data_IF_630569944793
#
_entry.id   IF_630569944793
#
_cell.length_a   1.000
_cell.length_b   1.000
_cell.length_c   1.000
_cell.angle_alpha   90.00
_cell.angle_beta   90.00
_cell.angle_gamma   90.00
#
_symmetry.space_group_name_H-M   'P 1'
#
loop_
_entity.id
_entity.type
_entity.pdbx_description
1 polymer ?
#
# COMPACT_ATOMS: atom_id res chain seq x y z
N UNK A 1 -36.79 19.01 -35.42
CA UNK A 1 -36.49 19.39 -34.34
C UNK A 1 -35.37 18.29 -33.71
N UNK A 2 -34.19 18.36 -33.66
CA UNK A 2 -33.60 17.38 -32.89
C UNK A 2 -32.91 17.41 -31.59
N UNK A 3 -34.01 16.61 -31.02
CA UNK A 3 -33.62 16.32 -29.23
C UNK A 3 -32.02 15.85 -29.12
N UNK A 4 -31.38 16.53 -28.82
CA UNK A 4 -30.18 15.80 -28.93
C UNK A 4 -29.85 14.93 -27.42
N UNK A 5 -29.90 13.88 -27.30
CA UNK A 5 -29.98 13.07 -25.59
C UNK A 5 -28.73 13.42 -25.28
N UNK A 6 -28.54 13.92 -24.24
CA UNK A 6 -26.84 14.14 -23.54
C UNK A 6 -26.74 12.51 -23.10
N UNK A 7 -25.72 11.79 -23.57
CA UNK A 7 -25.73 10.40 -23.16
C UNK A 7 -24.57 10.39 -22.09
N UNK A 8 -25.29 10.80 -20.57
CA UNK A 8 -24.31 10.84 -19.06
C UNK A 8 -23.64 9.25 -18.89
N UNK A 9 -22.83 9.28 -19.80
CA UNK A 9 -21.73 8.56 -19.38
C UNK A 9 -21.65 8.68 -17.12
N UNK A 10 -22.42 7.82 -16.55
CA UNK A 10 -21.68 7.72 -15.13
C UNK A 10 -20.72 6.73 -15.07
N UNK A 11 -19.61 7.54 -14.94
CA UNK A 11 -18.36 6.97 -14.56
C UNK A 11 -18.64 5.91 -12.81
N UNK A 12 -18.86 5.09 -12.99
CA UNK A 12 -19.15 4.16 -11.75
C UNK A 12 -17.88 4.20 -10.82
N UNK A 13 -17.42 5.58 -10.21
CA UNK A 13 -16.02 5.22 -9.32
C UNK A 13 -16.69 4.13 -8.64
N UNK A 14 -15.65 2.92 -8.58
CA UNK A 14 -15.80 1.79 -7.83
C UNK A 14 -14.20 1.89 -6.63
N UNK A 15 -15.12 2.38 -5.65
CA UNK A 15 -14.15 2.70 -4.25
C UNK A 15 -13.50 1.67 -4.18
N UNK A 16 -12.29 2.21 -3.71
CA UNK A 16 -10.97 0.59 -3.69
C UNK A 16 -11.95 -0.07 -2.31
N UNK A 17 -11.39 -1.45 -2.95
CA UNK A 17 -11.73 -1.93 -1.68
C UNK A 17 -10.61 -2.24 -0.43
N UNK A 18 -11.52 -2.05 0.57
CA UNK A 18 -10.38 -1.60 1.83
C UNK A 18 -10.69 -2.45 2.94
N UNK A 19 -10.01 -2.84 3.87
CA UNK A 19 -9.79 -4.17 5.18
C UNK A 19 -8.87 -3.32 5.99
N UNK A 20 -9.67 -4.27 7.14
CA UNK A 20 -8.79 -3.68 8.32
C UNK A 20 -7.66 -4.33 8.57
N UNK A 21 -6.35 -3.55 8.93
CA UNK A 21 -5.42 -4.05 9.34
C UNK A 21 -4.85 -3.77 10.47
N UNK A 22 -4.48 -4.82 11.23
CA UNK A 22 -3.30 -5.04 12.66
C UNK A 22 -2.10 -4.94 12.81
N UNK A 23 -1.46 -3.86 12.95
CA UNK A 23 -0.23 -3.50 12.81
C UNK A 23 0.26 -3.62 14.44
N UNK A 24 1.22 -5.06 14.55
CA UNK A 24 0.61 -5.00 16.57
C UNK A 24 -0.28 -4.45 16.65
N UNK A 25 -0.92 -3.48 17.42
CA UNK A 25 -1.87 -3.22 18.10
C UNK A 25 -2.72 -1.94 17.95
N UNK A 26 -1.78 -1.33 16.63
CA UNK A 26 -2.10 -0.43 15.82
C UNK A 26 -3.39 -0.51 14.38
N UNK A 27 -4.30 -0.62 14.50
CA UNK A 27 -5.54 -0.42 13.57
C UNK A 27 -5.24 0.53 12.23
N UNK A 28 -5.44 -0.04 11.34
CA UNK A 28 -5.38 0.45 9.97
C UNK A 28 -6.41 0.02 8.91
N UNK A 29 -6.92 1.39 7.96
CA UNK A 29 -7.94 0.85 7.20
C UNK A 29 -6.64 0.61 6.31
N UNK A 30 -6.75 -0.38 5.32
CA UNK A 30 -5.75 -0.33 4.74
C UNK A 30 -6.49 -0.64 2.85
N UNK A 31 -6.31 0.06 1.72
CA UNK A 31 -6.94 -0.09 0.70
C UNK A 31 -5.87 -1.68 -0.09
N UNK A 32 -6.73 -1.88 -0.36
CA UNK A 32 -6.19 -3.47 -1.18
C UNK A 32 -5.40 -3.41 -2.64
N UNK A 33 -4.28 -3.44 -3.36
CA UNK A 33 -3.40 -3.66 -4.43
C UNK A 33 -2.79 -4.94 -3.97
N UNK A 34 -3.75 -5.74 -5.20
CA UNK A 34 -3.69 -6.84 -5.38
C UNK A 34 -3.68 -7.16 -7.14
N UNK A 35 -3.56 -6.19 -7.93
CA UNK A 35 -3.46 -6.32 -9.42
C UNK A 35 -2.29 -5.38 -9.87
N UNK A 36 -1.77 -5.77 -11.54
CA UNK A 36 -0.96 -4.71 -12.06
C UNK A 36 -0.76 -3.54 -12.03
N UNK A 37 -2.40 -2.89 -12.18
CA UNK A 37 -2.69 -1.27 -12.33
C UNK A 37 -2.52 -0.81 -10.59
N UNK A 38 -3.32 -1.08 -9.98
CA UNK A 38 -3.44 -1.19 -8.59
C UNK A 38 -1.82 -1.45 -8.13
N UNK A 39 -1.17 -1.66 -8.21
CA UNK A 39 0.32 -2.09 -7.97
C UNK A 39 1.29 -0.63 -8.17
N UNK A 40 1.02 -0.95 -9.87
CA UNK A 40 1.87 0.22 -10.35
C UNK A 40 1.34 1.95 -9.89
N UNK A 41 0.37 1.67 -9.59
CA UNK A 41 -0.71 3.61 -9.13
C UNK A 41 -0.07 3.44 -8.10
N UNK A 42 -0.28 2.64 -6.90
CA UNK A 42 0.53 2.39 -5.52
C UNK A 42 -0.39 4.40 -4.84
N UNK A 43 -0.14 4.99 -4.32
CA UNK A 43 -0.40 6.22 -3.77
C UNK A 43 0.15 7.38 -4.74
N UNK A 44 0.62 7.19 -5.97
CA UNK A 44 1.21 8.46 -6.79
C UNK A 44 -0.06 9.23 -6.70
N UNK A 45 0.16 10.24 -7.10
CA UNK A 45 -0.71 11.88 -7.24
C UNK A 45 -1.68 12.06 -6.34
N UNK A 46 -1.43 11.22 -4.82
CA UNK A 46 -2.20 11.91 -3.42
C UNK A 46 -1.68 12.67 -3.18
N UNK A 47 -2.23 14.03 -2.38
CA UNK A 47 -1.27 15.15 -1.37
C UNK A 47 -1.02 14.70 -0.24
N UNK A 48 -1.88 13.30 0.15
CA UNK A 48 -1.12 12.37 1.45
C UNK A 48 -2.12 11.66 1.56
N UNK A 49 -1.94 10.74 2.88
CA UNK A 49 -3.19 9.91 3.43
C UNK A 49 -3.12 10.22 5.16
N UNK A 50 -4.23 10.18 5.77
CA UNK A 50 -4.48 9.94 7.21
C UNK A 50 -3.21 9.22 7.66
N UNK A 51 -3.10 8.78 9.09
CA UNK A 51 -2.03 8.16 9.80
C UNK A 51 -3.03 6.76 10.22
N UNK A 52 -4.15 6.48 9.99
CA UNK A 52 -5.02 5.40 10.56
C UNK A 52 -5.12 5.05 8.66
N UNK A 53 -4.70 5.23 7.76
CA UNK A 53 -4.99 4.59 6.60
C UNK A 53 -3.93 4.05 5.80
N UNK A 54 -3.99 3.04 5.11
CA UNK A 54 -2.48 1.87 4.06
C UNK A 54 -3.02 1.54 3.32
N UNK A 55 -2.14 1.40 2.19
CA UNK A 55 -2.05 0.67 1.13
C UNK A 55 -1.58 -0.99 1.20
N UNK A 56 -2.04 -2.04 1.28
CA UNK A 56 -1.55 -3.64 1.19
C UNK A 56 -1.50 -3.64 0.10
N UNK A 57 -0.27 -3.85 -0.66
CA UNK A 57 0.11 -4.22 -1.76
C UNK A 57 0.54 -6.15 -1.34
N UNK A 58 -0.67 -6.86 -2.20
CA UNK A 58 -0.72 -8.15 -2.04
C UNK A 58 -0.16 -9.35 -3.60
N UNK A 59 0.81 -9.56 -3.13
CA UNK A 59 1.79 -10.01 -4.27
C UNK A 59 1.62 -11.72 -4.50
N UNK A 60 1.12 -12.45 -5.54
CA UNK A 60 0.80 -13.94 -5.98
C UNK A 60 1.72 -14.63 -4.76
N UNK A 61 3.57 -14.14 -5.05
CA UNK A 61 4.35 -14.79 -4.30
C UNK A 61 5.38 -14.61 -3.16
N UNK A 62 6.03 -15.01 -2.42
CA UNK A 62 7.30 -14.42 -2.18
C UNK A 62 8.48 -14.05 -3.41
N UNK A 63 8.91 -12.99 -2.55
CA UNK A 63 9.96 -12.32 -4.11
C UNK A 63 10.57 -11.56 -3.05
N UNK A 64 11.85 -10.31 -3.67
CA UNK A 64 12.36 -9.26 -3.57
C UNK A 64 11.16 -7.91 -4.27
N UNK A 65 10.36 -8.07 -4.31
CA UNK A 65 9.45 -7.27 -4.48
C UNK A 65 10.08 -5.63 -4.47
N UNK A 66 10.38 -4.69 -5.31
CA UNK A 66 10.64 -3.78 -5.39
C UNK A 66 9.59 -2.58 -5.46
N UNK A 67 9.56 -1.37 -4.95
CA UNK A 67 8.62 -0.48 -4.47
C UNK A 67 10.17 0.47 -4.90
N UNK A 68 8.97 1.76 -5.29
CA UNK A 68 9.27 3.18 -6.17
C UNK A 68 8.89 4.53 -5.44
N UNK A 69 8.93 5.56 -5.27
CA UNK A 69 8.49 6.59 -5.21
C UNK A 69 8.09 8.02 -6.21
N UNK A 70 7.93 7.03 -7.51
CA UNK A 70 7.01 8.17 -8.70
C UNK A 70 5.52 8.50 -8.23
N UNK A 71 5.95 9.44 -8.71
CA UNK A 71 4.45 10.67 -8.16
C UNK A 71 4.59 10.67 -7.22
N UNK A 72 5.08 10.39 -6.03
CA UNK A 72 4.97 10.62 -4.93
C UNK A 72 5.10 12.17 -4.27
N UNK A 73 4.25 12.83 -3.54
CA UNK A 73 4.05 14.18 -2.89
C UNK A 73 3.97 13.91 -1.86
N UNK A 74 4.50 12.91 -0.89
CA UNK A 74 4.59 12.88 0.60
C UNK A 74 4.93 11.52 0.71
N UNK A 75 6.23 11.86 2.02
CA UNK A 75 7.01 10.39 2.46
C UNK A 75 5.93 9.75 3.35
N UNK A 76 6.38 8.13 3.00
CA UNK A 76 5.80 7.02 3.67
C UNK A 76 6.98 6.06 4.34
N UNK A 77 6.27 5.18 5.45
CA UNK A 77 7.36 3.93 5.89
C UNK A 77 6.53 2.89 4.58
N UNK A 78 7.95 2.08 4.61
CA UNK A 78 7.10 1.05 3.68
C UNK A 78 8.00 -0.54 4.67
N UNK A 79 6.93 -1.07 4.47
CA UNK A 79 6.97 -2.88 5.40
C UNK A 79 6.61 -3.64 4.82
N UNK A 80 7.58 -4.31 4.50
CA UNK A 80 7.46 -5.53 3.75
C UNK A 80 7.40 -6.55 4.62
N UNK A 81 6.47 -7.32 4.78
CA UNK A 81 5.67 -8.70 5.28
C UNK A 81 5.55 -10.31 4.53
N UNK A 82 5.98 -11.07 5.42
CA UNK A 82 6.43 -12.34 4.55
C UNK A 82 4.79 -12.86 4.81
N UNK A 83 4.54 -14.20 4.12
CA UNK A 83 3.55 -15.18 3.71
C UNK A 83 2.94 -15.72 5.10
N UNK A 84 3.63 -15.20 6.25
CA UNK A 84 3.03 -16.02 7.73
C UNK A 84 2.71 -14.51 8.49
N UNK A 85 2.72 -13.48 7.66
CA UNK A 85 2.43 -12.25 8.11
C UNK A 85 2.99 -11.67 9.16
N UNK A 86 4.22 -11.75 8.97
CA UNK A 86 5.39 -11.38 10.23
C UNK A 86 6.31 -10.13 8.95
N UNK A 87 6.29 -8.89 9.65
CA UNK A 87 7.25 -7.93 8.84
C UNK A 87 8.70 -8.73 9.40
N UNK A 88 9.39 -8.72 8.00
CA UNK A 88 10.78 -8.45 7.60
C UNK A 88 11.88 -7.63 7.38
N UNK A 89 11.30 -6.61 7.17
CA UNK A 89 11.96 -5.54 6.73
C UNK A 89 11.06 -3.85 7.05
N UNK A 90 11.98 -2.69 7.48
CA UNK A 90 10.78 -1.46 7.51
C UNK A 90 11.75 -0.17 6.88
N UNK A 91 11.45 0.47 6.11
CA UNK A 91 12.18 1.38 5.54
C UNK A 91 11.42 2.48 5.87
N UNK A 92 11.89 3.25 6.61
CA UNK A 92 11.47 4.61 7.59
C UNK A 92 11.49 5.91 6.53
N UNK A 93 10.72 6.78 6.48
CA UNK A 93 10.50 7.83 6.12
C UNK A 93 11.04 7.78 4.93
N UNK A 94 10.41 7.60 3.66
CA UNK A 94 10.82 7.32 2.39
C UNK A 94 10.49 8.45 1.62
N UNK A 95 10.93 9.42 1.01
CA UNK A 95 10.94 10.78 0.72
C UNK A 95 10.56 10.91 -0.76
N UNK A 96 9.32 11.60 -1.04
CA UNK A 96 9.37 11.89 -3.23
C UNK A 96 10.75 12.12 -3.63
N UNK A 97 11.28 11.47 -4.74
CA UNK A 97 12.56 11.47 -5.70
C UNK A 97 12.09 11.84 -6.80
N UNK A 98 12.94 12.16 -7.52
CA UNK A 98 12.83 12.05 -8.87
C UNK A 98 13.46 11.18 -9.48
N UNK A 99 13.48 10.96 -11.29
CA UNK A 99 13.93 9.96 -12.06
C UNK A 99 15.39 10.22 -12.16
N UNK A 100 16.56 9.39 -12.10
CA UNK A 100 15.74 8.18 -11.85
C UNK A 100 15.31 7.60 -10.85
N UNK A 101 14.35 7.40 -11.04
CA UNK A 101 14.08 6.70 -9.46
C UNK A 101 14.19 5.71 -8.78
N UNK A 102 14.55 5.70 -7.36
CA UNK A 102 15.32 4.73 -6.84
C UNK A 102 14.54 3.40 -6.32
N UNK A 103 15.09 2.06 -6.57
CA UNK A 103 13.80 1.11 -6.31
C UNK A 103 14.55 0.89 -4.65
N UNK A 104 13.24 0.33 -3.70
CA UNK A 104 13.32 -0.31 -2.59
C UNK A 104 12.98 -1.87 -2.56
N UNK A 105 13.52 -2.72 -2.10
CA UNK A 105 13.10 -4.00 -1.87
C UNK A 105 13.91 -4.25 -0.28
N UNK A 106 13.09 -5.43 0.06
CA UNK A 106 13.25 -5.85 1.19
C UNK A 106 14.62 -6.79 0.95
N UNK A 107 15.61 -7.18 2.05
CA UNK A 107 16.93 -7.93 2.09
C UNK A 107 16.37 -9.63 1.50
N UNK A 108 15.53 -9.76 1.83
CA UNK A 108 14.75 -11.26 1.97
C UNK A 108 13.42 -11.24 1.50
N UNK A 109 13.19 -12.23 0.80
CA UNK A 109 11.46 -12.36 0.32
C UNK A 109 10.26 -11.88 1.37
N UNK A 110 9.42 -11.20 0.78
CA UNK A 110 7.98 -10.73 1.32
C UNK A 110 6.45 -11.01 0.02
N UNK A 111 6.14 -11.24 0.42
CA UNK A 111 4.47 -11.65 0.01
C UNK A 111 3.94 -10.17 -0.34
N UNK A 112 3.61 -9.26 0.73
CA UNK A 112 3.28 -8.13 1.21
C UNK A 112 3.79 -7.06 1.32
N UNK A 113 3.38 -6.01 0.82
CA UNK A 113 4.18 -4.57 1.02
C UNK A 113 3.09 -3.56 1.95
N UNK A 114 3.00 -2.87 2.88
CA UNK A 114 2.56 -2.00 3.51
C UNK A 114 3.15 -1.07 3.87
N UNK A 115 2.42 0.13 3.08
CA UNK A 115 2.45 2.02 2.93
C UNK A 115 1.70 2.60 3.51
N UNK A 116 2.47 3.22 4.46
CA UNK A 116 1.41 4.16 5.78
C UNK A 116 2.47 5.08 5.62
N UNK A 117 1.67 6.32 5.85
CA UNK A 117 2.05 7.49 6.69
C UNK A 117 3.36 7.75 7.25
N UNK A 118 4.52 8.27 7.18
CA UNK A 118 5.57 7.97 7.65
C UNK A 118 5.47 8.82 9.28
N UNK A 119 6.41 7.93 9.62
CA UNK A 119 6.10 7.91 11.42
C UNK A 119 5.73 7.02 12.07
N UNK A 120 4.52 6.58 11.45
CA UNK A 120 3.31 5.60 11.88
C UNK A 120 3.89 4.34 11.75
N UNK A 121 4.92 3.70 11.35
CA UNK A 121 5.44 2.75 11.44
C UNK A 121 6.56 2.86 13.14
N UNK A 122 7.07 3.83 13.06
CA UNK A 122 7.43 4.18 14.52
C UNK A 122 6.42 4.01 15.28
N UNK A 123 5.11 4.35 15.47
CA UNK A 123 3.90 4.27 16.46
C UNK A 123 3.35 3.51 16.88
N UNK A 124 3.43 2.34 15.56
CA UNK A 124 2.48 1.12 15.56
C UNK A 124 3.51 0.20 16.35
N UNK A 125 4.94 0.70 16.87
CA UNK A 125 6.34 -0.04 17.64
C UNK A 125 6.17 -1.53 16.04
N UNK A 126 6.49 -0.79 14.79
CA UNK A 126 6.42 -2.20 13.88
C UNK A 126 7.94 -2.45 13.93
N UNK A 127 8.59 -3.36 13.85
CA UNK A 127 10.21 -4.11 14.05
C UNK A 127 9.89 -4.84 13.05
N UNK A 128 11.14 -5.78 12.07
CA UNK A 128 11.27 -7.35 12.14
C UNK A 128 10.72 -8.07 12.98
N UNK A 129 10.02 -9.36 12.65
CA UNK A 129 9.20 -9.91 14.06
C UNK A 129 7.98 -9.13 14.03
N UNK A 130 7.52 -8.21 14.07
CA UNK A 130 6.26 -7.59 14.51
C UNK A 130 4.74 -8.43 13.73
N UNK A 131 3.98 -8.30 14.21
CA UNK A 131 2.78 -9.10 14.12
C UNK A 131 1.66 -8.13 13.03
N UNK A 132 1.45 -8.73 11.99
CA UNK A 132 0.35 -8.00 11.22
C UNK A 132 -0.88 -9.29 10.57
N UNK A 133 -2.52 -8.44 11.42
CA UNK A 133 -3.17 -9.38 11.09
C UNK A 133 -4.00 -8.45 10.53
N UNK A 134 -4.61 -9.49 8.58
CA UNK A 134 -5.68 -9.10 8.48
C UNK A 134 -6.08 -10.51 7.70
N UNK A 135 -7.94 -10.44 7.09
CA UNK A 135 -8.09 -11.23 6.45
C UNK A 135 -8.60 -10.88 4.62
N UNK A 136 -8.20 -11.59 4.11
CA UNK A 136 -8.25 -11.15 2.41
C UNK A 136 -9.69 -12.45 2.28
N UNK A 137 -10.26 -11.64 1.07
CA UNK A 137 -10.94 -12.85 1.08
C UNK A 137 -11.04 -14.30 0.06
N UNK A 138 -9.63 -13.73 -0.64
CA UNK A 138 -9.41 -14.86 -1.17
C UNK A 138 -8.46 -16.23 -0.24
N UNK A 139 -8.40 -15.58 1.16
CA UNK A 139 -7.94 -16.50 2.09
C UNK A 139 -8.96 -17.34 2.79
N UNK A 140 -10.38 -17.03 2.08
CA UNK A 140 -11.82 -17.59 2.62
C UNK A 140 -12.33 -18.92 1.54
#
# INVERSE_FOLDING_TARGET
MVIGGAIFYAFRTVSPKTEMIYLNKTMLRAEIANDEESQRKGLSGRLGIDENYAMLFVFDHNDRHKMWMKDMKFSVDMIWINDKKRVVYVKHNVKPDAEPYEKYASPVPAKYVLEVKAGVAKRASAVVGSSVKFDLEEDK
#
